data_IF_353164357006
#
_entry.id   IF_353164357006
#
_cell.length_a   1.000
_cell.length_b   1.000
_cell.length_c   1.000
_cell.angle_alpha   90.00
_cell.angle_beta   90.00
_cell.angle_gamma   90.00
#
_symmetry.space_group_name_H-M   'P 1'
#
loop_
_entity.id
_entity.type
_entity.pdbx_description
1 polymer ?
#
# COMPACT_ATOMS: atom_id res chain seq x y z
N UNK A 1 -25.53 7.91 17.49
CA UNK A 1 -24.56 9.14 16.76
C UNK A 1 -25.89 9.92 16.15
N UNK A 2 -25.23 10.86 15.59
CA UNK A 2 -26.26 11.69 15.28
C UNK A 2 -25.68 12.79 14.02
N UNK A 3 -26.02 12.83 13.04
CA UNK A 3 -25.33 12.83 11.50
C UNK A 3 -24.32 12.74 11.68
N UNK A 4 -23.81 11.66 11.48
CA UNK A 4 -22.51 11.00 11.60
C UNK A 4 -22.53 10.49 9.90
N UNK A 5 -20.95 11.08 9.94
CA UNK A 5 -20.80 10.63 8.44
C UNK A 5 -20.07 9.15 8.27
N UNK A 6 -20.75 8.28 7.73
CA UNK A 6 -20.22 6.43 7.58
C UNK A 6 -18.96 6.68 6.75
N UNK A 7 -18.46 7.58 5.56
CA UNK A 7 -17.67 7.65 4.63
C UNK A 7 -18.02 6.68 3.80
N UNK A 8 -18.80 5.97 3.43
CA UNK A 8 -19.12 5.30 1.79
C UNK A 8 -19.55 5.91 1.01
N UNK A 9 -18.95 5.87 0.10
CA UNK A 9 -19.42 6.20 -1.61
C UNK A 9 -20.31 5.64 -1.55
N UNK A 10 -21.82 6.08 -2.42
CA UNK A 10 -22.96 5.44 -3.04
C UNK A 10 -23.02 6.00 -4.22
N UNK A 11 -23.98 5.17 -5.03
CA UNK A 11 -24.50 5.87 -6.28
C UNK A 11 -25.46 5.43 -6.18
N UNK A 12 -26.78 6.32 -6.69
CA UNK A 12 -28.25 5.94 -6.65
C UNK A 12 -28.03 5.40 -8.60
N UNK A 13 -28.62 4.17 -8.20
CA UNK A 13 -28.69 3.34 -9.73
C UNK A 13 -30.48 2.94 -10.10
N UNK A 14 -31.03 3.02 -8.98
CA UNK A 14 -32.40 3.23 -9.35
C UNK A 14 -33.54 3.95 -7.99
N UNK A 15 -34.88 2.99 -8.08
CA UNK A 15 -35.76 3.27 -6.90
C UNK A 15 -36.32 2.28 -7.19
N UNK A 16 -36.65 1.69 -5.74
CA UNK A 16 -37.61 1.00 -5.51
C UNK A 16 -39.03 1.43 -4.66
N UNK A 17 -40.19 2.20 -5.44
CA UNK A 17 -41.03 2.78 -5.36
C UNK A 17 -40.56 4.22 -5.05
N UNK A 18 -40.49 4.57 -3.59
CA UNK A 18 -39.89 5.97 -3.04
C UNK A 18 -38.79 5.75 -2.63
N UNK A 19 -37.93 4.25 -2.17
CA UNK A 19 -36.75 4.12 -1.51
C UNK A 19 -35.72 3.94 -2.60
N UNK A 20 -34.78 5.13 -2.72
CA UNK A 20 -33.04 4.56 -3.60
C UNK A 20 -33.07 3.53 -3.15
N UNK A 21 -32.22 2.80 -4.43
CA UNK A 21 -31.11 1.63 -4.44
C UNK A 21 -30.11 2.04 -4.82
N UNK A 22 -29.20 1.63 -4.14
CA UNK A 22 -27.40 2.58 -4.28
C UNK A 22 -26.70 1.44 -4.36
N UNK A 23 -26.02 1.20 -5.39
CA UNK A 23 -25.03 0.55 -5.50
C UNK A 23 -22.85 1.19 -4.83
N UNK A 24 -22.98 0.27 -4.26
CA UNK A 24 -21.29 0.77 -3.43
C UNK A 24 -19.85 1.38 -4.37
N UNK A 25 -19.66 2.29 -4.58
CA UNK A 25 -18.74 2.89 -5.09
C UNK A 25 -16.84 2.45 -4.33
N UNK A 26 -16.97 2.84 -3.57
CA UNK A 26 -15.49 2.67 -2.07
C UNK A 26 -15.99 3.14 -0.84
N UNK A 27 -15.50 2.67 0.38
CA UNK A 27 -15.17 3.46 1.36
C UNK A 27 -14.01 4.96 1.04
N UNK A 28 -14.34 6.09 1.54
CA UNK A 28 -13.10 7.02 1.36
C UNK A 28 -11.92 6.55 2.17
N UNK A 29 -10.84 7.12 1.77
CA UNK A 29 -9.32 7.01 2.06
C UNK A 29 -9.19 5.54 1.88
N UNK A 30 -9.64 4.30 1.91
CA UNK A 30 -8.82 3.15 1.77
C UNK A 30 -8.38 3.16 0.81
N UNK A 31 -6.94 2.41 0.58
CA UNK A 31 -5.47 2.54 -0.49
C UNK A 31 -5.92 0.83 -0.64
N UNK A 32 -5.50 0.29 0.51
CA UNK A 32 -5.78 -1.31 0.55
C UNK A 32 -6.60 -1.93 1.41
N UNK A 33 -7.20 -3.17 0.84
CA UNK A 33 -8.17 -4.04 1.67
C UNK A 33 -8.43 -5.28 1.04
N UNK A 34 -8.33 -6.17 1.90
CA UNK A 34 -8.07 -7.81 1.23
C UNK A 34 -9.99 -8.47 1.97
N UNK A 35 -9.76 -8.29 3.22
CA UNK A 35 -11.00 -8.42 3.82
C UNK A 35 -11.91 -7.29 4.62
N UNK A 36 -11.78 -7.48 5.54
CA UNK A 36 -12.79 -6.26 7.01
C UNK A 36 -11.70 -4.99 6.85
N UNK A 37 -10.71 -5.35 6.70
CA UNK A 37 -9.22 -4.39 7.22
C UNK A 37 -9.42 -3.02 6.20
N UNK A 38 -8.87 -1.91 6.69
CA UNK A 38 -8.85 -0.91 5.62
C UNK A 38 -7.50 -0.50 5.93
N UNK A 39 -6.60 -0.49 4.99
CA UNK A 39 -5.34 0.54 5.47
C UNK A 39 -5.09 1.88 4.34
N UNK A 40 -5.35 2.92 5.07
CA UNK A 40 -5.31 4.39 4.33
C UNK A 40 -3.64 4.72 4.00
N UNK A 41 -3.80 5.57 3.08
CA UNK A 41 -2.84 5.84 2.45
C UNK A 41 -1.43 6.57 3.31
N UNK A 42 -2.21 7.21 4.32
CA UNK A 42 -1.12 7.80 5.62
C UNK A 42 -0.81 6.97 6.46
N UNK A 43 -1.75 5.70 6.76
CA UNK A 43 -1.10 4.52 7.62
C UNK A 43 0.00 3.59 7.11
N UNK A 44 0.00 3.55 5.88
CA UNK A 44 0.88 3.17 4.83
C UNK A 44 2.23 3.71 4.59
N UNK A 45 1.90 5.25 4.50
CA UNK A 45 3.07 6.09 4.22
C UNK A 45 4.13 5.93 6.04
N UNK A 46 3.62 5.95 6.76
CA UNK A 46 3.82 6.02 8.15
C UNK A 46 4.54 4.20 8.74
N UNK A 47 3.89 3.66 8.17
CA UNK A 47 4.63 2.11 7.98
C UNK A 47 5.81 1.76 7.25
N UNK A 48 5.85 2.70 6.48
CA UNK A 48 7.25 2.67 5.39
C UNK A 48 8.57 3.40 5.66
N UNK A 49 7.82 4.69 6.02
CA UNK A 49 8.78 5.73 6.86
C UNK A 49 9.71 4.58 8.04
N UNK A 50 8.60 4.55 8.99
CA UNK A 50 9.37 3.58 10.13
C UNK A 50 10.16 2.39 9.75
N UNK A 51 9.91 1.24 8.24
CA UNK A 51 10.36 0.55 8.32
C UNK A 51 11.57 1.00 8.22
N UNK A 52 11.57 2.18 6.99
CA UNK A 52 12.93 2.30 5.93
C UNK A 52 14.19 3.05 7.29
N UNK A 53 13.26 4.00 8.30
CA UNK A 53 13.93 4.40 9.53
C UNK A 53 14.91 3.95 10.23
N UNK A 54 14.42 2.55 10.44
CA UNK A 54 14.74 1.23 11.31
C UNK A 54 15.85 0.74 10.98
N UNK A 55 15.62 -0.09 9.09
CA UNK A 55 16.02 -0.87 8.78
C UNK A 55 16.88 -0.22 7.28
N UNK A 56 16.58 0.58 6.20
CA UNK A 56 17.39 0.57 5.39
C UNK A 56 18.55 2.14 5.59
N UNK A 57 17.88 3.56 6.58
CA UNK A 57 19.00 4.42 6.90
C UNK A 57 19.70 3.58 7.39
N UNK A 58 19.82 2.72 8.32
CA UNK A 58 21.64 2.42 9.11
C UNK A 58 22.68 1.81 8.10
N UNK A 59 21.80 0.76 7.10
CA UNK A 59 22.43 0.40 5.51
C UNK A 59 22.85 1.43 4.80
N UNK A 60 22.95 2.28 4.72
CA UNK A 60 22.98 3.71 3.74
C UNK A 60 21.97 3.25 2.55
N UNK A 61 20.71 2.80 2.94
CA UNK A 61 19.43 2.89 1.69
C UNK A 61 18.42 3.61 2.23
N UNK A 62 17.58 4.18 1.04
CA UNK A 62 16.62 4.93 1.30
C UNK A 62 15.78 4.59 0.13
N UNK A 63 14.51 4.51 0.50
CA UNK A 63 12.95 4.01 -0.62
C UNK A 63 13.22 5.55 -1.64
N UNK A 64 13.29 5.59 -2.76
CA UNK A 64 12.53 6.64 -3.58
C UNK A 64 11.52 6.94 -3.94
N UNK A 65 10.84 5.60 -4.15
CA UNK A 65 9.14 5.41 -4.44
C UNK A 65 8.95 3.92 -3.78
N UNK A 66 7.40 4.39 -3.75
CA UNK A 66 6.90 2.97 -3.43
C UNK A 66 5.48 3.31 -4.36
N UNK A 67 4.66 2.17 -4.12
CA UNK A 67 3.30 2.08 -4.46
C UNK A 67 2.68 0.53 -3.85
N UNK A 68 1.51 0.15 -3.98
CA UNK A 68 0.89 -0.84 -3.33
C UNK A 68 -0.39 -1.56 -4.04
N UNK A 69 -0.29 -2.50 -3.93
CA UNK A 69 -1.39 -3.52 -4.29
C UNK A 69 -1.76 -4.66 -3.37
N UNK A 70 -3.17 -4.87 -3.48
CA UNK A 70 -3.64 -5.90 -2.75
C UNK A 70 -3.85 -7.59 -3.79
N UNK A 71 -2.60 -8.29 -3.26
CA UNK A 71 -2.64 -9.51 -4.34
C UNK A 71 -4.21 -10.67 -3.74
N UNK A 72 -4.70 -10.50 -4.42
CA UNK A 72 -6.12 -11.65 -4.34
C UNK A 72 -5.58 -12.82 -5.47
N UNK A 73 -4.82 -13.31 -6.35
CA UNK A 73 -4.42 -14.29 -6.85
C UNK A 73 -3.99 -15.56 -5.96
N UNK A 74 -3.29 -15.14 -4.80
CA UNK A 74 -2.72 -16.16 -3.75
C UNK A 74 -4.19 -16.16 -1.99
N UNK A 75 -4.14 -17.54 -2.40
CA UNK A 75 -5.27 -17.44 -1.04
C UNK A 75 -4.46 -18.09 0.37
N UNK A 76 -4.35 -17.40 1.22
CA UNK A 76 -5.24 -16.43 1.81
C UNK A 76 -4.62 -15.13 0.54
N UNK A 77 -5.14 -14.13 0.60
CA UNK A 77 -4.43 -12.55 -0.33
C UNK A 77 -3.48 -11.88 0.72
N UNK A 78 -2.56 -11.35 0.12
CA UNK A 78 -1.83 -10.47 0.58
C UNK A 78 -1.61 -8.93 0.29
N UNK A 79 -0.70 -8.37 1.21
CA UNK A 79 0.07 -6.65 0.73
C UNK A 79 1.27 -7.11 -0.46
N UNK A 80 1.49 -6.67 -1.25
CA UNK A 80 2.69 -6.27 -2.04
C UNK A 80 3.02 -5.10 -2.32
N UNK A 81 3.77 -4.78 -1.58
CA UNK A 81 4.25 -3.19 -1.75
C UNK A 81 5.87 -3.12 -2.94
N UNK A 82 5.91 -2.38 -4.14
CA UNK A 82 6.73 -2.24 -4.87
C UNK A 82 7.89 -1.04 -4.18
N UNK A 83 9.20 -1.25 -4.04
CA UNK A 83 10.12 -0.42 -3.47
C UNK A 83 10.99 0.10 -5.01
N UNK A 84 11.31 1.33 -4.87
CA UNK A 84 12.63 1.62 -5.79
C UNK A 84 13.67 2.05 -4.93
N UNK A 85 14.64 1.19 -4.62
CA UNK A 85 15.79 1.91 -3.31
C UNK A 85 17.28 2.70 -4.27
N UNK A 86 17.46 3.35 -3.36
CA UNK A 86 18.61 4.38 -4.13
C UNK A 86 19.69 3.97 -2.71
N UNK A 87 20.88 4.26 -3.02
CA UNK A 87 21.89 4.04 -1.88
C UNK A 87 22.42 5.47 -1.66
N UNK A 88 22.36 5.82 -0.06
CA UNK A 88 22.93 6.86 0.54
C UNK A 88 24.40 7.45 0.05
N UNK A 89 25.20 6.07 0.11
CA UNK A 89 26.55 6.51 0.05
C UNK A 89 27.25 5.27 -1.23
N UNK A 90 28.02 5.38 -2.11
CA UNK A 90 28.87 4.94 -3.31
C UNK A 90 29.64 3.28 -2.72
N UNK A 91 29.18 3.40 -1.28
CA UNK A 91 29.73 1.83 -0.62
C UNK A 91 28.81 0.56 -0.33
N UNK A 92 28.59 -0.18 -1.60
CA UNK A 92 27.53 -1.30 -1.40
C UNK A 92 28.04 -2.30 -0.81
N UNK A 93 28.78 -2.44 0.87
CA UNK A 93 29.01 -3.85 0.75
C UNK A 93 28.13 -4.99 0.79
N UNK A 94 28.93 -6.41 0.25
CA UNK A 94 27.33 -7.24 0.52
C UNK A 94 26.32 -7.54 1.56
N UNK A 95 25.15 -6.35 1.18
CA UNK A 95 24.15 -6.56 2.05
C UNK A 95 23.39 -7.85 1.94
N UNK A 96 23.25 -8.47 3.02
CA UNK A 96 22.02 -9.88 3.29
C UNK A 96 20.97 -8.96 2.55
N UNK A 97 20.78 -8.73 1.56
CA UNK A 97 19.32 -8.02 0.67
C UNK A 97 18.32 -8.68 1.23
N UNK A 98 17.73 -10.08 1.15
CA UNK A 98 16.86 -10.91 1.17
C UNK A 98 16.52 -10.58 2.89
N UNK A 99 17.56 -11.00 3.71
CA UNK A 99 17.20 -10.63 5.36
C UNK A 99 16.47 -9.25 6.03
N UNK A 100 17.27 -8.30 4.91
CA UNK A 100 16.75 -7.07 5.75
C UNK A 100 15.30 -6.72 5.08
N UNK A 101 15.11 -7.15 3.91
CA UNK A 101 13.93 -6.83 3.17
C UNK A 101 12.83 -7.74 3.74
N UNK A 102 12.94 -8.61 4.51
CA UNK A 102 12.32 -9.73 5.29
C UNK A 102 11.83 -8.68 6.87
N UNK A 103 12.75 -7.80 7.32
CA UNK A 103 12.63 -7.24 8.34
C UNK A 103 11.72 -5.97 8.08
N UNK A 104 12.54 -5.39 6.58
CA UNK A 104 11.17 -4.43 6.18
C UNK A 104 9.81 -5.09 6.72
N UNK A 105 9.34 -6.10 5.75
CA UNK A 105 8.37 -6.39 5.94
C UNK A 105 7.29 -6.44 6.94
N UNK A 106 8.17 -7.40 8.07
CA UNK A 106 7.42 -7.31 9.14
C UNK A 106 7.37 -5.98 10.22
N UNK A 107 8.38 -5.48 10.37
CA UNK A 107 8.20 -3.72 10.40
C UNK A 107 6.97 -3.03 9.91
N UNK A 108 6.88 -3.42 8.83
CA UNK A 108 5.16 -2.40 7.83
C UNK A 108 4.45 -3.27 8.37
N UNK A 109 4.02 -4.41 8.71
CA UNK A 109 3.33 -5.22 9.41
C UNK A 109 2.99 -4.82 10.65
N UNK A 110 3.57 -4.63 11.55
CA UNK A 110 3.91 -4.55 12.81
C UNK A 110 3.55 -3.10 13.17
N UNK A 111 3.53 -2.25 11.81
CA UNK A 111 3.17 -0.64 12.17
C UNK A 111 1.79 -0.40 11.54
N UNK A 112 1.40 -1.79 10.60
CA UNK A 112 -0.81 -1.00 10.60
C UNK A 112 -1.39 -1.10 11.76
N UNK A 113 -2.63 -1.12 11.65
CA UNK A 113 -3.47 -1.26 12.28
C UNK A 113 -3.75 -2.64 13.26
N UNK A 114 -4.58 -2.53 14.12
CA UNK A 114 -4.93 -3.58 15.59
C UNK A 114 -5.81 -4.86 14.15
N UNK A 115 -6.65 -4.39 13.09
CA UNK A 115 -7.25 -5.25 12.26
C UNK A 115 -6.91 -5.89 11.69
N UNK A 116 -5.33 -5.15 11.00
CA UNK A 116 -4.60 -5.81 10.13
C UNK A 116 -3.98 -6.97 10.77
N UNK A 117 -3.50 -6.63 12.00
CA UNK A 117 -2.46 -7.86 12.84
C UNK A 117 -3.83 -8.96 13.03
N UNK A 118 -5.03 -8.74 14.08
CA UNK A 118 -5.89 -9.44 13.66
C UNK A 118 -6.29 -10.57 12.53
N UNK A 119 -6.23 -10.08 11.52
CA UNK A 119 -6.64 -10.64 10.61
C UNK A 119 -5.52 -11.60 9.63
N UNK A 120 -4.30 -11.13 10.35
CA UNK A 120 -2.53 -11.79 9.93
C UNK A 120 -2.58 -12.61 10.90
N UNK A 121 -2.91 -12.43 11.94
CA UNK A 121 -2.60 -13.65 13.19
C UNK A 121 -3.60 -14.76 13.80
N UNK A 122 -5.04 -14.01 13.89
CA UNK A 122 -5.90 -14.62 14.08
C UNK A 122 -6.63 -15.87 13.29
N UNK A 123 -7.10 -14.90 12.08
CA UNK A 123 -8.50 -15.06 11.28
C UNK A 123 -7.65 -15.73 10.30
N UNK A 124 -6.67 -16.03 9.72
CA UNK A 124 -5.40 -15.90 8.98
C UNK A 124 -5.58 -15.94 7.44
N UNK A 125 -6.76 -14.75 7.57
CA UNK A 125 -7.60 -14.00 5.85
C UNK A 125 -6.41 -13.58 5.36
N UNK A 126 -5.52 -12.70 5.69
CA UNK A 126 -4.52 -12.11 5.03
C UNK A 126 -2.87 -12.94 5.43
N UNK A 127 -2.64 -12.88 4.00
CA UNK A 127 -0.99 -13.60 3.95
C UNK A 127 -0.05 -12.75 4.47
N UNK A 128 1.30 -13.10 4.24
CA UNK A 128 2.65 -12.74 4.64
C UNK A 128 3.08 -11.24 3.86
N UNK A 129 3.02 -10.11 4.36
CA UNK A 129 3.53 -8.82 3.14
C UNK A 129 4.75 -8.94 2.40
N UNK A 130 4.59 -8.60 1.05
CA UNK A 130 5.64 -8.73 0.46
C UNK A 130 6.05 -7.80 0.27
N UNK A 131 7.40 -7.13 0.17
CA UNK A 131 8.19 -6.19 -0.65
C UNK A 131 9.04 -6.51 -1.68
N UNK A 132 8.52 -6.29 -2.89
CA UNK A 132 8.85 -6.41 -4.11
C UNK A 132 10.02 -5.12 -4.68
N UNK A 133 11.34 -5.28 -4.35
CA UNK A 133 12.14 -4.09 -4.91
C UNK A 133 12.12 -3.97 -7.05
N UNK A 134 12.17 -3.28 -7.06
CA UNK A 134 12.07 -2.81 -8.71
C UNK A 134 13.45 -1.97 -8.84
N UNK A 135 13.88 -2.31 -10.19
CA UNK A 135 14.87 -1.27 -10.64
C UNK A 135 14.99 0.05 -10.41
N UNK A 136 15.77 0.79 -10.15
CA UNK A 136 15.86 2.15 -10.59
C UNK A 136 15.77 2.68 -12.10
N UNK A 137 14.80 3.51 -11.70
CA UNK A 137 14.07 4.29 -13.10
C UNK A 137 12.23 3.19 -13.21
N UNK A 138 11.94 2.47 -12.85
CA UNK A 138 11.01 1.72 -12.52
C UNK A 138 9.78 3.13 -12.79
N UNK A 139 9.73 3.57 -11.70
CA UNK A 139 8.39 4.50 -11.47
C UNK A 139 8.80 6.04 -12.31
N UNK A 140 9.75 6.12 -12.99
CA UNK A 140 9.88 6.74 -14.00
C UNK A 140 9.28 6.32 -15.64
N UNK A 141 9.36 4.95 -15.71
CA UNK A 141 8.87 4.33 -16.70
C UNK A 141 7.21 4.45 -16.42
N UNK A 142 6.86 4.00 -15.34
CA UNK A 142 5.24 4.25 -14.86
C UNK A 142 4.65 5.15 -14.97
N UNK A 143 4.87 6.30 -14.83
CA UNK A 143 4.90 8.03 -15.26
C UNK A 143 4.82 8.08 -16.44
N UNK A 144 5.69 7.69 -17.51
CA UNK A 144 5.26 7.51 -19.05
C UNK A 144 4.47 7.27 -19.26
N UNK A 145 4.19 5.89 -18.73
CA UNK A 145 2.84 5.24 -19.18
C UNK A 145 1.51 5.91 -18.68
N UNK A 146 1.78 6.47 -17.31
CA UNK A 146 0.60 6.86 -17.15
C UNK A 146 0.36 8.34 -17.86
N UNK A 147 1.20 8.95 -18.11
CA UNK A 147 1.01 10.47 -19.15
C UNK A 147 0.42 9.54 -20.24
N UNK A 148 1.47 8.89 -20.87
CA UNK A 148 0.47 8.44 -22.25
C UNK A 148 -1.09 8.34 -22.40
N UNK A 149 -1.10 7.89 -21.45
CA UNK A 149 -2.82 7.47 -21.09
C UNK A 149 -3.82 8.27 -20.56
N UNK A 150 -2.62 9.60 -20.42
CA UNK A 150 -4.00 10.78 -20.33
C UNK A 150 -3.54 11.62 -19.20
N UNK A 151 -2.69 11.19 -18.44
CA UNK A 151 -2.25 11.86 -16.59
C UNK A 151 -1.51 13.14 -17.22
N UNK A 152 -1.55 14.54 -16.18
CA UNK A 152 -1.07 15.52 -16.47
C UNK A 152 0.40 15.52 -16.15
N UNK A 153 1.59 15.72 -16.53
CA UNK A 153 2.39 15.58 -16.44
C UNK A 153 2.97 16.24 -15.00
N UNK A 154 2.06 17.63 -15.31
CA UNK A 154 2.35 18.49 -13.79
C UNK A 154 1.81 18.23 -12.52
N UNK A 155 0.96 17.21 -12.59
CA UNK A 155 -0.06 16.84 -11.66
C UNK A 155 0.42 15.17 -11.01
N UNK A 156 1.13 14.59 -11.52
CA UNK A 156 1.29 13.37 -11.83
C UNK A 156 1.85 13.13 -10.18
N UNK A 157 1.98 12.19 -9.22
CA UNK A 157 2.06 10.99 -8.18
C UNK A 157 1.84 9.20 -8.11
N UNK A 158 3.20 9.00 -8.25
CA UNK A 158 2.92 7.52 -7.76
C UNK A 158 1.57 7.15 -7.01
N UNK A 159 0.95 6.55 -7.98
CA UNK A 159 -0.58 5.72 -7.37
C UNK A 159 -0.17 4.79 -6.17
#
# INVERSE_FOLDING_TARGET
>A
LYRYRVGDILRVVSFYNKAPQFKFVCRRDAVLSLDTEKTSEADLQKAVAAAEAVHLIPHNMRVTEFTSFADTTTIPGHYVIYWELSPTTDQTEGFLADYLIEQCCLAIEESLDASYKEMRVYDRSIGPLEIKVVKNGTFDRLMDFAVSSGASVAQYKPP
#
